data_IF_546644333106
#
_entry.id   IF_546644333106
#
_cell.length_a   1.000
_cell.length_b   1.000
_cell.length_c   1.000
_cell.angle_alpha   90.00
_cell.angle_beta   90.00
_cell.angle_gamma   90.00
#
_symmetry.space_group_name_H-M   'P 1'
#
loop_
_entity.id
_entity.type
_entity.pdbx_description
1 polymer ?
#
# COMPACT_ATOMS: atom_id res chain seq x y z
N UNK A 1 -24.67 -28.93 27.95
CA UNK A 1 -24.40 -29.27 26.82
C UNK A 1 -23.93 -28.41 25.34
N UNK A 2 -23.01 -27.61 25.21
CA UNK A 2 -22.78 -26.82 24.48
C UNK A 2 -21.87 -28.42 23.33
N UNK A 3 -22.87 -28.27 22.45
CA UNK A 3 -21.94 -29.15 20.73
C UNK A 3 -21.03 -28.26 20.14
N UNK A 4 -19.91 -29.19 20.30
CA UNK A 4 -18.88 -29.11 19.68
C UNK A 4 -18.90 -27.95 18.02
N UNK A 5 -19.64 -27.84 17.62
CA UNK A 5 -20.28 -27.50 16.41
C UNK A 5 -20.42 -26.16 16.69
N UNK A 6 -20.59 -25.32 17.67
CA UNK A 6 -20.62 -24.06 17.87
C UNK A 6 -19.61 -23.30 18.12
N UNK A 7 -18.92 -24.11 18.86
CA UNK A 7 -17.15 -23.61 19.57
C UNK A 7 -16.05 -23.61 18.49
N UNK A 8 -16.59 -24.58 16.99
CA UNK A 8 -15.59 -24.47 16.21
C UNK A 8 -16.01 -23.50 15.17
N UNK A 9 -17.37 -23.13 14.78
CA UNK A 9 -18.11 -22.05 14.06
C UNK A 9 -17.58 -20.98 14.65
N UNK A 10 -17.24 -20.90 15.85
CA UNK A 10 -16.61 -19.05 16.41
C UNK A 10 -15.21 -19.00 16.05
N UNK A 11 -14.57 -20.25 16.56
CA UNK A 11 -13.06 -20.17 16.18
C UNK A 11 -12.84 -20.04 14.45
N UNK A 12 -13.76 -20.25 13.37
CA UNK A 12 -13.54 -20.07 12.17
C UNK A 12 -14.41 -18.80 11.67
N UNK A 13 -14.83 -18.14 12.34
CA UNK A 13 -15.52 -17.12 12.31
C UNK A 13 -14.47 -15.92 12.68
N UNK A 14 -13.74 -16.38 14.29
CA UNK A 14 -12.41 -15.27 14.62
C UNK A 14 -11.02 -15.28 13.42
N UNK A 15 -10.87 -16.50 12.92
CA UNK A 15 -9.55 -16.36 12.62
C UNK A 15 -10.44 -15.57 11.33
N UNK A 16 -11.33 -15.81 10.24
CA UNK A 16 -11.81 -14.91 9.55
C UNK A 16 -11.87 -13.19 9.52
N UNK A 17 -12.22 -13.16 10.41
CA UNK A 17 -12.18 -11.48 11.26
C UNK A 17 -10.80 -11.43 10.93
N UNK A 18 -9.57 -12.09 11.78
CA UNK A 18 -8.58 -11.59 11.90
C UNK A 18 -7.63 -11.46 10.59
N UNK A 19 -8.01 -11.92 10.05
CA UNK A 19 -7.56 -12.02 8.51
C UNK A 19 -8.12 -10.63 7.33
N UNK A 20 -9.13 -10.57 7.57
CA UNK A 20 -9.70 -9.30 7.04
C UNK A 20 -9.54 -7.81 7.57
N UNK A 21 -9.13 -7.99 8.82
CA UNK A 21 -8.39 -7.11 9.52
C UNK A 21 -7.33 -6.44 8.89
N UNK A 22 -7.41 -5.67 8.06
CA UNK A 22 -6.01 -4.68 7.48
C UNK A 22 -6.63 -2.97 7.77
N UNK A 23 -5.84 -2.90 7.77
CA UNK A 23 -6.33 -1.36 8.36
C UNK A 23 -5.28 -0.55 7.02
N UNK A 24 -5.72 -0.34 6.11
CA UNK A 24 -4.73 0.26 4.73
C UNK A 24 -5.87 1.84 5.20
N UNK A 25 -5.04 2.93 5.75
CA UNK A 25 -5.02 4.19 6.10
C UNK A 25 -4.67 5.02 4.55
N UNK A 26 -4.72 4.55 3.20
CA UNK A 26 -4.85 5.33 1.91
C UNK A 26 -5.43 6.31 1.47
N UNK A 27 -5.38 7.43 1.77
CA UNK A 27 -6.76 8.57 0.83
C UNK A 27 -5.58 8.99 -0.19
N UNK A 28 -6.22 9.55 -1.81
CA UNK A 28 -5.58 10.29 -2.85
C UNK A 28 -5.15 11.61 -2.57
N UNK A 29 -5.68 11.76 -1.67
CA UNK A 29 -5.72 13.19 -1.01
C UNK A 29 -4.91 13.72 0.15
N UNK A 30 -4.19 12.93 0.84
CA UNK A 30 -3.73 12.65 2.07
C UNK A 30 -2.80 14.26 2.06
N UNK A 31 -1.72 14.42 1.37
CA UNK A 31 -1.56 15.95 1.62
C UNK A 31 -2.01 17.02 1.19
N UNK A 32 -3.10 16.92 0.55
CA UNK A 32 -3.98 18.19 -0.13
C UNK A 32 -3.89 19.48 1.10
N UNK A 33 -3.52 19.04 2.38
CA UNK A 33 -3.60 19.92 3.33
C UNK A 33 -2.81 20.75 4.14
N UNK A 34 -1.40 19.88 2.96
CA UNK A 34 -0.24 20.21 3.92
C UNK A 34 0.68 20.19 3.22
N UNK A 35 0.56 20.02 1.85
CA UNK A 35 1.45 20.57 0.84
C UNK A 35 0.60 20.09 -0.64
N UNK A 36 0.04 21.52 -1.04
CA UNK A 36 -0.47 21.24 -1.74
C UNK A 36 0.09 21.36 -3.11
N UNK A 37 -0.28 20.51 -4.05
CA UNK A 37 0.69 20.35 -5.30
C UNK A 37 2.15 19.47 -5.25
N UNK A 38 2.20 18.73 -3.81
CA UNK A 38 3.07 17.62 -4.17
C UNK A 38 3.58 16.22 -5.22
N UNK A 39 2.15 16.16 -5.23
CA UNK A 39 2.25 15.38 -6.83
C UNK A 39 2.54 15.97 -8.40
N UNK A 40 2.17 17.13 -8.47
CA UNK A 40 2.50 17.63 -9.40
C UNK A 40 4.28 17.80 -9.50
N UNK A 41 4.88 18.36 -8.32
CA UNK A 41 6.18 18.68 -7.96
C UNK A 41 6.70 17.60 -8.33
N UNK A 42 6.70 16.40 -7.92
CA UNK A 42 7.03 14.97 -8.07
C UNK A 42 7.21 14.49 -9.09
N UNK A 43 6.45 14.78 -10.03
CA UNK A 43 5.83 14.25 -11.46
C UNK A 43 7.12 15.10 -12.34
N UNK A 44 6.78 16.46 -12.07
CA UNK A 44 7.90 17.07 -12.68
C UNK A 44 9.59 17.02 -12.54
N UNK A 45 9.56 16.32 -11.53
CA UNK A 45 11.35 16.43 -11.04
C UNK A 45 11.76 14.80 -11.36
N UNK A 46 10.08 13.81 -11.40
CA UNK A 46 10.59 12.46 -12.16
C UNK A 46 10.68 12.33 -13.70
N UNK A 47 9.92 13.32 -14.10
CA UNK A 47 9.84 13.84 -15.59
C UNK A 47 11.17 14.07 -16.38
N UNK A 48 11.88 15.13 -15.11
CA UNK A 48 13.26 15.76 -15.61
C UNK A 48 14.06 14.71 -15.57
N UNK A 49 14.40 13.77 -14.32
CA UNK A 49 15.23 12.56 -14.31
C UNK A 49 15.32 11.48 -15.40
N UNK A 50 13.57 11.09 -15.79
CA UNK A 50 13.60 9.98 -17.12
C UNK A 50 13.93 10.62 -18.07
N UNK A 51 13.79 12.03 -17.91
CA UNK A 51 14.33 13.01 -19.89
C UNK A 51 15.58 12.61 -19.88
N UNK A 52 16.34 13.07 -19.01
CA UNK A 52 17.98 13.21 -18.86
C UNK A 52 18.30 11.68 -18.97
N UNK A 53 17.84 10.18 -18.43
CA UNK A 53 18.53 8.98 -18.30
C UNK A 53 16.76 8.45 -18.35
N UNK A 54 16.51 7.55 -19.54
CA UNK A 54 15.10 6.82 -19.81
C UNK A 54 15.65 5.75 -18.73
N UNK A 55 16.54 5.29 -18.49
CA UNK A 55 16.58 4.44 -17.46
C UNK A 55 16.16 4.05 -16.08
N UNK A 56 16.08 5.78 -15.72
CA UNK A 56 15.70 5.81 -14.27
C UNK A 56 14.11 5.59 -14.53
N UNK A 57 13.22 5.64 -14.89
CA UNK A 57 11.84 5.10 -14.95
C UNK A 57 12.24 3.45 -14.50
N UNK A 58 12.48 2.91 -15.20
CA UNK A 58 12.45 1.22 -14.85
C UNK A 58 13.39 0.88 -13.03
N UNK A 59 14.30 1.64 -13.12
CA UNK A 59 15.14 1.87 -11.93
C UNK A 59 14.01 2.67 -10.48
N UNK A 60 13.37 3.26 -10.70
CA UNK A 60 12.30 3.77 -9.73
C UNK A 60 11.66 2.88 -9.41
N UNK A 61 10.64 2.15 -10.53
CA UNK A 61 9.71 1.07 -10.17
C UNK A 61 10.68 -0.28 -9.25
N UNK A 62 11.42 -0.59 -10.16
CA UNK A 62 12.43 -1.48 -9.51
C UNK A 62 12.71 -1.15 -7.79
N UNK A 63 12.80 -0.13 -7.34
CA UNK A 63 13.42 0.78 -6.36
C UNK A 63 12.07 0.49 -5.46
N UNK A 64 10.53 0.75 -5.87
CA UNK A 64 9.38 0.52 -5.61
C UNK A 64 8.92 -0.45 -4.92
N UNK A 65 9.32 -1.91 -6.16
CA UNK A 65 9.08 -3.38 -6.13
C UNK A 65 10.01 -3.92 -5.09
N UNK A 66 11.10 -3.56 -4.90
CA UNK A 66 12.05 -3.83 -3.63
C UNK A 66 11.31 -3.49 -2.06
N UNK A 67 11.19 -2.15 -2.18
CA UNK A 67 10.88 -1.69 -0.93
C UNK A 67 9.50 -2.84 -0.49
N UNK A 68 8.74 -2.90 -0.92
CA UNK A 68 7.89 -3.12 -1.14
C UNK A 68 7.61 -4.77 -0.20
N UNK A 69 8.19 -5.56 -1.38
CA UNK A 69 8.43 -6.64 -1.42
C UNK A 69 9.82 -7.57 -0.57
N UNK A 70 10.92 -6.95 -0.31
CA UNK A 70 12.08 -7.55 0.20
C UNK A 70 12.01 -6.32 1.81
N UNK A 71 11.59 -7.65 2.80
CA UNK A 71 11.46 -7.20 4.29
C UNK A 71 12.02 -8.46 5.15
#
# INVERSE_FOLDING_TARGET
MACPSNLFATFFIVFVISIASSTAQLSTDYYDSCCPGLLDAVRAQVKLAVDKEPRMGASLLRLFFHDCFVN
#
